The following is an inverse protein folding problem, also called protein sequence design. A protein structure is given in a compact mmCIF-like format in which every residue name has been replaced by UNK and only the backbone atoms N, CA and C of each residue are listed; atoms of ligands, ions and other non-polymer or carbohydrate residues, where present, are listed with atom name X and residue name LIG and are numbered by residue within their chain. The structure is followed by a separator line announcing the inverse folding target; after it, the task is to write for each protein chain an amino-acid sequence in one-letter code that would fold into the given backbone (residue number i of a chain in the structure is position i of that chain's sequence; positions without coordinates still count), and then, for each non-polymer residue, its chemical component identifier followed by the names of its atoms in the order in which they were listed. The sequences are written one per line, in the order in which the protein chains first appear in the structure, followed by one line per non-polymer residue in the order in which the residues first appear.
data_IF_934173676728
#
_entry.id   IF_934173676728
#
_cell.length_a   1.000
_cell.length_b   1.000
_cell.length_c   1.000
_cell.angle_alpha   90.00
_cell.angle_beta   90.00
_cell.angle_gamma   90.00
#
_symmetry.space_group_name_H-M   'P 1'
#
loop_
_entity.id
_entity.type
_entity.pdbx_description
1 polymer ?
#
# COMPACT_ATOMS: atom_id res chain seq x y z
N UNK A 1 -38.48 -16.22 -9.92
CA UNK A 1 -37.93 -16.28 -11.09
C UNK A 1 -36.77 -16.34 -10.87
N UNK A 2 -35.96 -17.50 -11.87
CA UNK A 2 -34.75 -17.59 -11.64
C UNK A 2 -34.06 -16.99 -12.81
N UNK A 3 -33.10 -15.96 -11.92
CA UNK A 3 -32.36 -15.19 -12.68
C UNK A 3 -31.32 -15.99 -13.28
N UNK A 4 -30.83 -17.34 -12.92
CA UNK A 4 -30.22 -18.43 -13.67
C UNK A 4 -30.17 -18.73 -14.69
N UNK A 5 -32.00 -19.22 -14.81
CA UNK A 5 -32.46 -19.88 -16.00
C UNK A 5 -32.18 -18.99 -16.84
N UNK A 6 -32.98 -17.36 -17.22
CA UNK A 6 -32.84 -16.54 -17.96
C UNK A 6 -31.21 -16.27 -18.61
N UNK A 7 -30.06 -16.10 -17.92
CA UNK A 7 -29.06 -15.86 -18.08
C UNK A 7 -28.44 -17.08 -18.99
N UNK A 8 -28.79 -18.46 -18.35
CA UNK A 8 -28.27 -19.32 -19.09
C UNK A 8 -28.54 -19.36 -20.65
N UNK A 9 -30.45 -18.75 -20.82
CA UNK A 9 -30.47 -18.96 -22.17
C UNK A 9 -30.23 -17.78 -23.17
N UNK A 10 -30.04 -17.08 -22.46
CA UNK A 10 -29.80 -15.67 -23.11
C UNK A 10 -28.13 -16.15 -23.61
N UNK A 11 -27.31 -16.94 -22.55
CA UNK A 11 -26.36 -17.46 -23.09
C UNK A 11 -25.81 -18.16 -24.10
N UNK A 12 -26.98 -19.05 -24.35
CA UNK A 12 -27.14 -19.68 -25.14
C UNK A 12 -27.51 -18.99 -26.41
N UNK A 13 -28.02 -18.46 -26.58
CA UNK A 13 -28.33 -17.35 -27.99
C UNK A 13 -26.98 -16.59 -28.28
N UNK A 14 -26.12 -16.64 -27.32
CA UNK A 14 -24.85 -15.95 -27.87
C UNK A 14 -23.18 -16.37 -27.59
N UNK A 15 -22.94 -17.37 -28.48
CA UNK A 15 -22.03 -18.65 -27.69
C UNK A 15 -20.63 -17.57 -27.78
N UNK A 16 -20.37 -16.70 -28.11
CA UNK A 16 -19.11 -16.08 -28.12
C UNK A 16 -19.02 -15.24 -27.10
N UNK A 17 -20.07 -15.11 -26.49
CA UNK A 17 -20.37 -14.31 -24.80
C UNK A 17 -20.01 -15.51 -23.94
N UNK A 18 -20.92 -16.85 -24.04
CA UNK A 18 -20.35 -17.83 -23.13
C UNK A 18 -19.51 -18.41 -23.32
N UNK A 19 -18.73 -18.69 -24.67
CA UNK A 19 -17.01 -19.02 -24.68
C UNK A 19 -16.41 -18.03 -23.63
N UNK A 20 -16.17 -16.60 -24.34
CA UNK A 20 -15.63 -15.59 -23.39
C UNK A 20 -16.06 -15.61 -21.75
N UNK A 21 -17.34 -15.98 -21.03
CA UNK A 21 -17.10 -16.08 -19.82
C UNK A 21 -16.72 -17.79 -19.27
N UNK A 22 -16.67 -18.36 -20.00
CA UNK A 22 -15.99 -19.65 -19.57
C UNK A 22 -14.39 -19.53 -19.48
N UNK A 23 -13.86 -19.25 -20.31
CA UNK A 23 -12.25 -19.09 -20.88
C UNK A 23 -12.29 -17.66 -19.27
N UNK A 24 -13.15 -16.76 -19.05
CA UNK A 24 -12.73 -16.28 -17.86
C UNK A 24 -12.60 -16.66 -16.48
N UNK A 25 -13.51 -17.59 -16.37
CA UNK A 25 -13.37 -18.70 -15.45
C UNK A 25 -12.58 -19.54 -15.32
N UNK A 26 -12.06 -20.10 -16.51
CA UNK A 26 -10.63 -20.72 -16.51
C UNK A 26 -9.40 -20.16 -16.31
N UNK A 27 -9.32 -18.56 -16.39
CA UNK A 27 -8.55 -18.32 -16.20
C UNK A 27 -8.05 -17.65 -14.40
N UNK A 28 -9.16 -17.83 -13.65
CA UNK A 28 -9.41 -17.20 -12.52
C UNK A 28 -9.42 -18.30 -11.80
N UNK A 29 -10.30 -19.03 -12.17
CA UNK A 29 -11.17 -20.75 -10.83
C UNK A 29 -9.68 -21.33 -10.91
N UNK A 30 -8.89 -21.79 -9.88
CA UNK A 30 -8.16 -22.71 -9.96
C UNK A 30 -6.34 -22.38 -10.43
N UNK A 31 -6.40 -21.26 -10.65
CA UNK A 31 -5.24 -20.26 -10.95
C UNK A 31 -4.59 -19.69 -9.46
N UNK A 32 -2.98 -19.53 -9.83
CA UNK A 32 -2.33 -18.77 -8.37
C UNK A 32 -2.35 -17.43 -9.32
N UNK A 33 -3.34 -17.16 -8.39
CA UNK A 33 -2.74 -15.13 -8.83
C UNK A 33 -2.08 -14.58 -7.96
N UNK A 34 -0.92 -13.65 -8.29
CA UNK A 34 0.27 -13.14 -7.45
C UNK A 34 -0.43 -11.18 -8.08
N UNK A 35 -0.38 -10.46 -7.06
CA UNK A 35 -0.66 -9.32 -7.00
C UNK A 35 0.77 -8.67 -6.67
N UNK A 36 1.16 -8.19 -7.70
CA UNK A 36 2.40 -7.32 -7.32
C UNK A 36 2.23 -6.14 -6.44
N UNK A 37 2.65 -5.78 -5.38
CA UNK A 37 2.61 -4.47 -4.59
C UNK A 37 3.41 -3.00 -5.34
N UNK A 38 4.79 -3.94 -5.59
CA UNK A 38 5.19 -2.71 -6.00
C UNK A 38 5.24 -2.50 -7.62
N UNK A 39 4.80 -2.94 -8.46
CA UNK A 39 3.75 -3.36 -10.01
C UNK A 39 2.86 -1.95 -9.45
N UNK A 40 2.13 -2.46 -8.64
CA UNK A 40 0.61 -1.78 -8.49
C UNK A 40 1.21 0.16 -8.02
N UNK A 41 2.17 -0.02 -7.31
CA UNK A 41 2.67 1.23 -6.78
C UNK A 41 3.12 1.86 -7.56
N UNK A 42 4.19 1.24 -8.58
CA UNK A 42 4.97 2.01 -9.81
C UNK A 42 4.10 2.15 -10.93
N UNK A 43 3.23 1.95 -11.34
CA UNK A 43 2.38 1.66 -12.22
C UNK A 43 2.42 3.21 -13.28
N UNK A 44 3.01 3.46 -13.85
CA UNK A 44 2.73 4.70 -14.88
C UNK A 44 1.97 5.08 -15.66
N UNK A 45 1.07 3.67 -15.65
CA UNK A 45 -0.82 4.45 -16.31
C UNK A 45 -1.88 4.55 -14.79
N UNK A 46 -1.37 4.63 -14.01
CA UNK A 46 -2.35 4.47 -12.92
C UNK A 46 -1.51 6.06 -12.07
N UNK A 47 -0.10 6.20 -11.88
CA UNK A 47 0.67 7.01 -11.41
C UNK A 47 0.90 7.88 -12.18
N UNK A 48 1.01 9.45 -11.88
CA UNK A 48 1.78 10.17 -12.23
C UNK A 48 2.98 10.39 -11.69
N UNK A 49 4.41 10.41 -12.59
CA UNK A 49 5.49 10.62 -11.70
C UNK A 49 5.51 9.20 -10.47
N UNK A 50 5.87 7.68 -11.13
CA UNK A 50 5.42 7.21 -10.07
C UNK A 50 6.41 6.64 -9.07
N UNK A 51 8.01 6.97 -9.90
CA UNK A 51 9.17 6.94 -8.59
C UNK A 51 9.48 8.33 -8.06
N UNK A 52 8.39 8.95 -8.09
CA UNK A 52 8.92 10.48 -7.02
C UNK A 52 8.03 10.50 -5.92
N UNK A 53 8.51 10.52 -4.78
CA UNK A 53 7.86 10.66 -3.29
C UNK A 53 6.99 12.06 -3.44
N UNK A 54 5.29 11.58 -3.80
CA UNK A 54 5.01 12.91 -3.94
C UNK A 54 3.58 12.82 -2.74
N UNK A 55 3.53 12.77 -1.37
CA UNK A 55 2.25 12.21 -0.68
C UNK A 55 1.15 13.00 -0.50
N UNK A 56 1.44 14.27 -1.22
CA UNK A 56 0.37 15.51 -1.12
C UNK A 56 -0.98 14.26 -2.57
N UNK A 57 -0.02 13.62 -3.43
CA UNK A 57 -1.42 12.54 -4.05
C UNK A 57 -2.25 12.33 -3.40
N UNK A 58 -1.95 11.53 -2.08
CA UNK A 58 -3.28 10.77 -1.56
C UNK A 58 -3.79 11.70 -0.02
N UNK A 59 -4.39 13.18 -0.07
CA UNK A 59 -4.86 13.57 0.23
C UNK A 59 -6.31 13.93 -0.35
N UNK A 60 -6.42 13.75 -1.05
CA UNK A 60 -7.31 13.69 -1.63
C UNK A 60 -8.16 12.32 -1.84
N UNK A 61 -9.63 12.58 -0.85
CA UNK A 61 -9.82 10.84 -0.70
C UNK A 61 -10.95 10.69 -1.73
N UNK A 62 -10.81 10.23 -3.23
CA UNK A 62 -11.63 9.68 -4.29
C UNK A 62 -12.70 9.39 -4.27
N UNK A 63 -13.19 8.75 -3.29
CA UNK A 63 -14.04 7.87 -2.90
C UNK A 63 -15.20 8.43 -1.93
N UNK A 64 -14.40 9.44 -1.39
CA UNK A 64 -15.51 10.68 -0.33
C UNK A 64 -15.84 12.06 -1.07
N UNK A 65 -14.91 12.10 -2.34
CA UNK A 65 -14.69 13.21 -2.98
C UNK A 65 -14.98 14.34 -2.20
N UNK A 66 -13.55 14.13 -1.01
CA UNK A 66 -13.19 15.02 -0.37
C UNK A 66 -11.39 15.51 0.44
N UNK A 67 -11.21 16.20 0.60
CA UNK A 67 -9.72 16.15 1.51
C UNK A 67 -9.96 15.46 2.73
N UNK A 68 -8.64 14.55 2.67
CA UNK A 68 -8.72 13.45 3.77
C UNK A 68 -8.09 12.13 3.34
N UNK A 69 -7.26 11.19 4.36
CA UNK A 69 -6.40 10.40 3.70
C UNK A 69 -7.15 9.28 4.53
N UNK A 70 -7.68 8.05 3.36
CA UNK A 70 -8.60 6.83 3.63
C UNK A 70 -7.54 5.91 3.11
N UNK A 71 -7.57 4.88 4.53
CA UNK A 71 -7.27 3.33 4.72
C UNK A 71 -7.40 2.74 3.33
N UNK A 72 -8.36 3.25 2.57
CA UNK A 72 -9.76 2.09 2.56
C UNK A 72 -9.41 2.50 0.71
N UNK A 73 -8.33 1.68 0.13
CA UNK A 73 -8.22 2.26 -1.60
C UNK A 73 -9.32 1.23 -2.24
N UNK A 74 -10.71 1.78 -2.95
CA UNK A 74 -11.51 0.90 -3.66
C UNK A 74 -11.29 1.04 -4.72
N UNK A 75 -10.57 1.54 -5.71
CA UNK A 75 -10.07 1.42 -6.81
C UNK A 75 -8.78 0.80 -6.86
N UNK A 76 -8.30 0.20 -5.76
CA UNK A 76 -7.25 -0.68 -5.85
C UNK A 76 -5.81 -0.47 -6.71
N UNK A 77 -5.78 0.89 -6.60
CA UNK A 77 -4.63 1.33 -7.67
C UNK A 77 -3.05 1.14 -6.68
N UNK A 78 -3.07 0.30 -5.23
CA UNK A 78 -2.62 -0.33 -4.27
C UNK A 78 -2.86 -0.72 -3.49
N UNK A 79 -2.23 -2.25 -2.91
CA UNK A 79 -2.34 -2.81 -1.62
C UNK A 79 -2.08 -2.55 -0.76
N UNK A 80 -2.55 -2.08 0.36
CA UNK A 80 -1.69 -2.42 2.09
C UNK A 80 -2.24 -3.02 2.74
N UNK A 81 -3.03 -3.35 2.85
CA UNK A 81 -3.68 -4.01 4.01
C UNK A 81 -4.63 -4.94 3.60
N UNK A 82 -4.83 -5.49 2.48
CA UNK A 82 -5.53 -6.28 1.42
C UNK A 82 -6.97 -5.71 0.94
N UNK A 83 -8.01 -6.31 1.23
CA UNK A 83 -9.61 -5.74 0.45
C UNK A 83 -10.49 -7.13 0.71
N UNK A 84 -11.91 -6.86 1.35
CA UNK A 84 -13.09 -7.84 1.17
C UNK A 84 -13.06 -8.84 2.33
N UNK A 85 -13.33 -9.67 2.61
CA UNK A 85 -13.47 -10.79 3.40
C UNK A 85 -11.84 -11.24 4.11
N UNK A 86 -10.75 -11.18 3.17
CA UNK A 86 -9.84 -10.89 3.52
C UNK A 86 -8.32 -10.14 3.84
N UNK A 87 -9.16 -8.45 4.33
CA UNK A 87 -8.50 -7.50 4.56
C UNK A 87 -8.06 -7.83 5.63
N UNK A 88 -7.23 -7.10 5.98
CA UNK A 88 -6.18 -7.26 7.36
C UNK A 88 -7.16 -6.76 8.61
N UNK A 89 -7.55 -7.75 9.37
CA UNK A 89 -8.28 -6.91 10.79
C UNK A 89 -7.68 -6.23 11.32
N UNK A 90 -6.09 -5.85 11.49
CA UNK A 90 -5.33 -5.58 11.87
C UNK A 90 -5.17 -3.75 11.59
N UNK A 91 -5.79 -3.25 10.23
CA UNK A 91 -5.74 -2.10 9.89
C UNK A 91 -5.69 -0.63 10.45
N UNK A 92 -6.66 -0.60 11.05
CA UNK A 92 -6.81 0.56 12.08
C UNK A 92 -5.57 0.37 13.14
N UNK A 93 -5.64 -0.20 13.73
CA UNK A 93 -4.39 -0.58 14.95
C UNK A 93 -2.81 -0.35 14.61
N UNK A 94 -2.91 -1.18 12.95
CA UNK A 94 -1.37 -0.56 12.55
C UNK A 94 -1.05 0.89 12.23
N UNK A 95 -2.06 0.83 11.54
CA UNK A 95 -1.80 2.05 10.85
C UNK A 95 -1.67 3.50 11.83
N UNK A 96 -2.24 3.04 12.80
CA UNK A 96 -2.57 3.95 14.29
C UNK A 96 -1.19 4.04 15.08
N UNK A 97 -0.96 2.59 15.27
CA UNK A 97 0.58 2.60 15.78
C UNK A 97 1.86 2.92 14.62
N UNK A 98 1.84 3.18 12.99
CA UNK A 98 2.73 3.39 12.39
C UNK A 98 2.70 5.09 12.52
N UNK A 99 1.61 5.78 12.15
CA UNK A 99 1.23 7.18 12.78
C UNK A 99 2.16 7.64 13.40
N UNK A 100 1.71 7.02 14.76
CA UNK A 100 2.17 7.41 16.20
C UNK A 100 3.67 7.58 16.40
N UNK A 101 4.42 6.16 15.98
CA UNK A 101 6.11 5.66 16.27
C UNK A 101 6.20 7.05 15.25
N UNK A 102 5.87 7.10 13.81
CA UNK A 102 6.04 7.98 12.92
C UNK A 102 6.25 9.60 13.43
N UNK A 103 5.23 10.15 14.27
CA UNK A 103 5.32 11.43 14.62
C UNK A 103 5.82 11.71 16.09
N UNK A 104 6.15 10.38 17.28
CA UNK A 104 6.89 10.43 17.90
C UNK A 104 8.70 10.80 17.17
N UNK A 105 8.89 10.20 16.29
CA UNK A 105 9.98 9.84 15.41
C UNK A 105 10.49 11.61 15.42
N UNK A 106 9.89 12.19 14.95
CA UNK A 106 9.70 13.55 14.28
C UNK A 106 9.37 14.26 15.28
N UNK A 107 8.80 14.47 16.06
CA UNK A 107 9.02 15.63 17.10
C UNK A 107 9.80 15.52 18.46
N UNK A 108 9.94 14.58 18.73
CA UNK A 108 10.93 14.22 19.64
C UNK A 108 12.72 14.19 18.97
N UNK A 109 13.12 14.16 17.81
CA UNK A 109 14.51 14.01 16.94
C UNK A 109 14.46 14.91 16.06
N UNK A 110 15.54 15.93 15.29
CA UNK A 110 16.24 16.28 14.61
C UNK A 110 16.97 15.04 13.47
N UNK A 111 16.90 14.42 12.57
CA UNK A 111 17.22 13.53 11.57
C UNK A 111 18.44 14.52 10.43
N UNK A 112 19.25 14.38 10.52
CA UNK A 112 20.86 14.38 9.89
C UNK A 112 21.64 13.06 8.94
N UNK A 113 22.30 12.98 7.90
CA UNK A 113 23.38 12.24 7.80
C UNK A 113 24.15 12.02 7.87
N UNK A 114 24.54 10.57 8.47
CA UNK A 114 25.81 10.35 9.10
C UNK A 114 27.04 10.98 8.57
N UNK A 115 27.66 11.54 9.58
CA UNK A 115 29.18 12.20 8.70
C UNK A 115 29.85 11.16 7.75
N UNK A 116 30.03 11.79 6.18
CA UNK A 116 30.64 11.23 5.55
C UNK A 116 29.81 10.49 4.49
N UNK A 117 27.92 10.92 4.94
CA UNK A 117 27.19 10.18 3.70
C UNK A 117 26.67 11.47 3.10
N UNK A 118 26.81 11.14 2.10
CA UNK A 118 25.71 12.71 0.87
C UNK A 118 24.24 12.13 0.59
N UNK A 119 23.95 10.99 0.62
CA UNK A 119 22.96 10.52 0.50
C UNK A 119 22.30 8.90 0.91
N UNK A 120 21.37 8.79 1.55
CA UNK A 120 20.54 7.44 1.81
C UNK A 120 20.26 6.67 0.62
N UNK A 121 20.72 5.41 0.44
CA UNK A 121 20.81 4.50 -0.31
C UNK A 121 19.61 3.39 -0.31
N UNK A 122 18.72 4.18 -1.47
CA UNK A 122 17.45 3.13 -1.33
C UNK A 122 17.07 2.39 -2.35
N UNK A 123 17.94 0.96 -1.76
CA UNK A 123 18.09 0.06 -3.19
C UNK A 123 17.07 -0.88 -2.14
N UNK A 124 16.28 -1.79 -2.86
CA UNK A 124 15.78 -2.79 -2.07
C UNK A 124 16.26 -4.30 -2.24
N UNK A 125 15.54 -4.90 -1.11
CA UNK A 125 16.32 -6.05 -1.25
C UNK A 125 15.71 -7.52 -2.43
N UNK A 126 16.62 -8.34 -2.98
CA UNK A 126 16.06 -9.12 -3.90
C UNK A 126 14.53 -9.65 -3.43
N UNK A 127 14.36 -10.11 -2.40
CA UNK A 127 13.90 -11.24 -1.64
C UNK A 127 12.26 -10.97 -1.18
N UNK A 128 12.50 -9.40 -0.87
CA UNK A 128 11.03 -8.96 0.05
C UNK A 128 11.30 -7.41 -0.03
N UNK A 129 9.90 -6.91 0.85
CA UNK A 129 10.01 -5.11 0.15
C UNK A 129 10.59 -4.24 1.17
N UNK A 130 11.99 -4.67 1.79
CA UNK A 130 12.96 -4.49 2.64
C UNK A 130 13.66 -3.50 2.00
N UNK A 131 14.69 -2.92 2.59
CA UNK A 131 16.05 -2.22 2.34
C UNK A 131 17.19 -3.33 2.12
N UNK A 132 17.86 -3.37 0.80
CA UNK A 132 19.45 -4.38 1.09
C UNK A 132 20.07 -3.81 1.71
N UNK A 133 20.47 -2.38 2.64
CA UNK A 133 20.93 -1.70 3.47
C UNK A 133 20.26 -1.34 4.53
N UNK A 134 20.49 -1.88 5.65
CA UNK A 134 19.69 -1.30 7.28
C UNK A 134 19.94 0.18 7.00
N UNK A 135 19.11 1.25 7.33
CA UNK A 135 18.98 2.33 7.46
C UNK A 135 19.72 3.08 8.74
N UNK A 136 20.66 3.86 8.40
CA UNK A 136 21.76 4.68 9.23
C UNK A 136 21.60 5.60 9.24
N UNK A 137 21.01 6.45 10.57
CA UNK A 137 20.73 7.92 10.73
C UNK A 137 21.44 8.54 11.69
N UNK A 138 21.69 9.49 11.93
CA UNK A 138 22.12 10.26 12.74
C UNK A 138 21.18 11.41 13.78
N UNK A 139 20.66 10.69 14.78
CA UNK A 139 19.66 11.74 15.47
C UNK A 139 20.09 12.87 16.67
N UNK A 140 19.69 14.04 17.06
CA UNK A 140 20.29 15.04 17.55
C UNK A 140 18.26 15.39 18.56
N UNK A 141 18.48 15.16 19.77
CA UNK A 141 17.11 15.20 21.12
C UNK A 141 16.71 16.67 20.60
N UNK A 142 15.72 17.03 20.33
CA UNK A 142 14.78 17.66 20.39
C UNK A 142 14.39 18.50 21.39
N UNK A 143 13.60 17.54 22.48
CA UNK A 143 12.90 18.07 23.38
C UNK A 143 13.97 18.01 24.43
N UNK A 144 13.36 18.49 25.78
CA UNK A 144 14.21 18.60 26.75
C UNK A 144 14.68 17.63 27.38
N UNK A 145 15.79 17.17 27.77
CA UNK A 145 16.32 15.97 28.42
C UNK A 145 15.81 15.12 29.13
N UNK A 146 14.66 15.63 30.31
CA UNK A 146 13.60 15.00 30.62
C UNK A 146 12.69 14.11 30.56
N UNK A 147 12.33 14.53 29.10
CA UNK A 147 11.28 14.00 28.72
C UNK A 147 12.04 13.00 27.80
N UNK A 148 12.96 12.45 27.59
CA UNK A 148 13.65 11.10 26.94
C UNK A 148 13.72 10.19 28.33
N UNK A 149 13.30 8.88 28.14
CA UNK A 149 13.71 7.74 29.52
C UNK A 149 15.27 7.99 29.27
N UNK A 150 15.68 7.56 30.47
CA UNK A 150 16.99 7.45 30.83
C UNK A 150 17.30 6.24 30.55
N UNK A 151 18.50 5.92 29.56
CA UNK A 151 18.58 5.01 28.80
C UNK A 151 19.55 4.19 30.25
N UNK A 152 19.13 2.98 30.63
CA UNK A 152 19.58 2.36 31.27
C UNK A 152 20.29 1.34 30.34
N UNK A 153 22.25 1.40 30.66
CA UNK A 153 22.88 0.87 29.88
C UNK A 153 23.45 -0.29 30.56
#
# INVERSE_FOLDING_TARGET
MNNVEWTIAEMLNHPDILEKATNELNMVVGSQIYVSRLGLGRNPKIWDEPEVFKPERHLYDRARGSMGVTLMEPDMRFVIFSTGRRACAGTKIGASMTIMLLARLLQGFDWTLPPGTSQIDLVPAESNMFMAKPLVASVNPKLAPHLYPKMQI
#
